data_IF_752419290266
#
_entry.id   IF_752419290266
#
_cell.length_a   1.000
_cell.length_b   1.000
_cell.length_c   1.000
_cell.angle_alpha   90.00
_cell.angle_beta   90.00
_cell.angle_gamma   90.00
#
_symmetry.space_group_name_H-M   'P 1'
#
loop_
_entity.id
_entity.type
_entity.pdbx_description
1 polymer ?
#
# COMPACT_ATOMS: atom_id res chain seq x y z
N UNK A 1 26.10 -3.86 -25.35
CA UNK A 1 26.15 -4.50 -23.92
C UNK A 1 25.01 -4.06 -23.27
N UNK A 2 24.07 -5.59 -23.05
CA UNK A 2 22.39 -5.26 -22.95
C UNK A 2 22.68 -4.67 -21.93
N UNK A 3 21.82 -3.82 -21.59
CA UNK A 3 20.96 -3.39 -19.86
C UNK A 3 20.46 -3.67 -19.13
N UNK A 4 21.25 -3.96 -18.10
CA UNK A 4 21.05 -5.48 -16.77
C UNK A 4 19.76 -4.72 -16.44
N UNK A 5 18.89 -5.55 -16.46
CA UNK A 5 17.41 -5.26 -15.49
C UNK A 5 17.28 -4.76 -14.45
N UNK A 6 16.47 -4.06 -14.31
CA UNK A 6 16.36 -3.81 -12.84
C UNK A 6 16.35 -4.57 -11.70
N UNK A 7 17.26 -4.62 -10.50
CA UNK A 7 17.70 -5.62 -9.45
C UNK A 7 15.91 -4.96 -8.47
N UNK A 8 15.91 -6.36 -7.64
CA UNK A 8 15.02 -6.20 -6.33
C UNK A 8 15.36 -6.06 -5.59
N UNK A 9 14.19 -4.96 -4.82
CA UNK A 9 14.83 -4.38 -2.99
C UNK A 9 13.99 -5.51 -2.26
N UNK A 10 14.61 -5.97 -1.68
CA UNK A 10 14.02 -7.08 -0.51
C UNK A 10 14.16 -6.00 0.72
N UNK A 11 12.80 -5.78 1.08
CA UNK A 11 12.49 -4.75 2.32
C UNK A 11 12.27 -5.96 3.56
N UNK A 12 12.94 -6.40 4.74
CA UNK A 12 13.25 -7.27 5.61
C UNK A 12 12.27 -5.86 6.69
N UNK A 13 11.54 -6.32 7.74
CA UNK A 13 11.01 -5.87 9.00
C UNK A 13 12.04 -5.63 10.25
N UNK A 14 11.95 -4.83 11.00
CA UNK A 14 13.51 -4.47 12.27
C UNK A 14 12.82 -5.79 13.16
N UNK A 15 11.81 -6.17 13.26
CA UNK A 15 11.99 -7.04 14.46
C UNK A 15 11.65 -8.29 14.46
N UNK A 16 11.96 -8.80 12.98
CA UNK A 16 12.56 -9.62 12.78
C UNK A 16 14.02 -10.35 12.27
N UNK A 17 15.28 -10.10 13.16
CA UNK A 17 16.55 -10.25 13.19
C UNK A 17 16.99 -11.31 12.59
N UNK A 18 16.18 -13.16 12.70
CA UNK A 18 17.12 -14.01 11.86
C UNK A 18 15.73 -13.88 10.78
N UNK A 19 14.96 -13.24 10.39
CA UNK A 19 14.93 -13.29 8.81
C UNK A 19 15.79 -12.61 8.00
N UNK A 20 16.60 -11.78 8.66
CA UNK A 20 17.59 -10.52 8.07
C UNK A 20 18.15 -11.64 7.49
N UNK A 21 19.11 -12.52 8.88
CA UNK A 21 20.25 -13.15 8.52
C UNK A 21 20.20 -14.22 7.49
N UNK A 22 18.71 -14.82 7.26
CA UNK A 22 18.32 -15.82 6.91
C UNK A 22 18.38 -15.10 5.25
N UNK A 23 17.59 -14.13 4.94
CA UNK A 23 17.33 -13.26 3.77
C UNK A 23 18.94 -13.06 2.78
N UNK A 24 19.79 -12.43 3.69
CA UNK A 24 20.94 -11.55 3.31
C UNK A 24 21.69 -13.31 2.76
N UNK A 25 21.76 -14.26 3.86
CA UNK A 25 22.40 -15.18 3.49
C UNK A 25 21.62 -16.03 1.95
N UNK A 26 20.86 -16.00 1.69
CA UNK A 26 19.84 -16.68 1.12
C UNK A 26 20.63 -15.77 -0.16
N UNK A 27 20.56 -14.65 -0.61
CA UNK A 27 20.46 -13.81 -1.68
C UNK A 27 22.10 -13.44 -1.72
N UNK A 28 23.30 -13.89 -0.51
CA UNK A 28 24.27 -13.50 -0.78
C UNK A 28 25.22 -14.30 -2.21
N UNK A 29 25.57 -12.79 -3.05
CA UNK A 29 25.76 -13.30 -4.12
C UNK A 29 25.56 -13.02 -5.27
N UNK A 30 23.95 -12.83 -4.97
CA UNK A 30 23.18 -12.16 -5.92
C UNK A 30 23.40 -10.36 -6.27
N UNK A 31 23.73 -10.05 -7.70
CA UNK A 31 23.99 -8.77 -7.63
C UNK A 31 22.95 -8.16 -7.90
N UNK A 32 21.69 -8.76 -8.44
CA UNK A 32 19.99 -8.37 -8.88
C UNK A 32 19.80 -7.97 -7.65
N UNK A 33 19.53 -8.62 -6.52
CA UNK A 33 19.03 -8.85 -5.35
C UNK A 33 19.57 -7.49 -3.95
N UNK A 34 19.50 -6.36 -4.04
CA UNK A 34 19.21 -5.87 -2.58
C UNK A 34 18.66 -5.65 -1.40
N UNK A 35 19.22 -6.08 -0.16
CA UNK A 35 18.36 -6.65 0.91
C UNK A 35 18.58 -5.26 1.47
N UNK A 36 17.56 -4.58 2.42
CA UNK A 36 17.14 -3.36 3.20
C UNK A 36 16.47 -3.69 4.19
N UNK A 37 16.76 -3.87 5.85
CA UNK A 37 16.40 -3.65 6.80
C UNK A 37 15.58 -1.87 6.69
N UNK A 38 14.03 -2.48 7.35
CA UNK A 38 12.80 -0.76 7.25
C UNK A 38 13.30 -0.37 8.22
N UNK A 39 13.74 0.77 8.19
CA UNK A 39 14.75 1.25 9.11
C UNK A 39 13.53 3.37 9.80
N UNK A 40 12.56 3.14 9.11
CA UNK A 40 11.33 3.61 9.57
C UNK A 40 11.10 3.31 10.94
N UNK A 41 11.81 4.58 11.44
CA UNK A 41 11.27 4.86 13.22
C UNK A 41 10.18 5.35 13.22
N UNK A 42 9.30 4.23 13.95
CA UNK A 42 7.76 5.52 14.81
C UNK A 42 8.57 6.02 15.15
N UNK A 43 8.57 7.49 14.85
CA UNK A 43 8.62 8.36 15.60
C UNK A 43 7.47 8.72 16.09
N UNK A 44 7.67 8.86 17.41
CA UNK A 44 6.08 8.79 18.39
C UNK A 44 5.43 9.92 18.30
N UNK A 45 6.04 11.23 17.35
CA UNK A 45 5.57 12.39 17.65
C UNK A 45 4.93 13.14 16.22
N UNK A 46 4.82 12.48 15.43
CA UNK A 46 4.10 12.76 14.19
C UNK A 46 2.37 12.33 13.94
N UNK A 47 1.53 12.88 14.88
CA UNK A 47 0.21 12.77 15.00
C UNK A 47 -0.25 14.01 14.04
N UNK A 48 0.52 14.54 13.31
CA UNK A 48 -0.08 16.21 12.25
C UNK A 48 -1.07 15.33 11.63
N UNK A 49 -1.96 16.06 11.33
CA UNK A 49 -3.23 15.94 10.38
C UNK A 49 -2.89 15.94 8.86
N UNK A 50 -2.25 15.17 8.27
CA UNK A 50 -1.98 15.13 6.88
C UNK A 50 -2.90 15.06 6.07
N UNK A 51 -3.15 15.94 4.71
CA UNK A 51 -4.26 16.14 3.81
C UNK A 51 -3.57 14.63 3.48
N UNK A 52 -5.12 13.79 2.69
CA UNK A 52 -4.58 12.58 1.77
C UNK A 52 -3.92 12.83 0.43
N UNK A 53 -2.70 12.39 0.55
CA UNK A 53 -2.36 12.49 -0.68
C UNK A 53 -2.55 11.25 -2.12
N UNK A 54 -2.85 11.50 -3.08
CA UNK A 54 -2.99 10.03 -3.79
C UNK A 54 -2.32 9.07 -4.16
N UNK A 55 -0.97 9.00 -3.78
CA UNK A 55 0.12 8.45 -3.69
C UNK A 55 0.62 7.47 -2.43
N UNK A 56 -0.11 7.78 -1.44
CA UNK A 56 -0.11 6.85 -0.16
C UNK A 56 -0.60 5.57 0.12
N UNK A 57 -1.70 5.09 -0.96
CA UNK A 57 -2.57 3.98 -0.85
C UNK A 57 -0.98 2.84 -1.21
N UNK A 58 -0.28 2.99 -2.16
CA UNK A 58 0.43 1.71 -2.43
C UNK A 58 1.08 1.67 -1.15
N UNK A 59 1.47 2.25 -0.06
CA UNK A 59 2.54 2.45 0.79
C UNK A 59 2.04 1.63 2.13
N UNK A 60 0.65 2.12 2.44
CA UNK A 60 -0.16 1.32 3.48
C UNK A 60 -0.04 -0.47 3.00
N UNK A 61 -0.57 -0.83 1.69
CA UNK A 61 -0.41 -2.04 1.64
C UNK A 61 0.94 -2.59 1.79
N UNK A 62 2.09 -1.82 1.57
CA UNK A 62 3.51 -2.63 1.74
C UNK A 62 3.78 -2.65 3.59
N UNK A 63 3.31 -1.58 4.05
CA UNK A 63 3.45 -1.17 5.56
C UNK A 63 2.55 -2.65 5.79
N UNK A 64 1.42 -2.99 5.50
CA UNK A 64 0.45 -4.11 6.33
C UNK A 64 0.95 -5.39 5.82
N UNK A 65 1.62 -5.63 4.60
CA UNK A 65 2.69 -6.93 4.24
C UNK A 65 4.08 -7.05 4.93
N UNK A 66 4.50 -5.68 5.17
CA UNK A 66 5.90 -5.74 5.90
C UNK A 66 5.75 -6.44 7.58
N UNK A 67 4.55 -5.93 7.89
CA UNK A 67 3.81 -6.34 9.34
C UNK A 67 3.28 -7.77 9.89
N UNK A 68 2.51 -8.19 8.22
CA UNK A 68 2.17 -9.53 8.52
C UNK A 68 3.02 -10.45 8.72
N UNK A 69 4.22 -10.25 7.14
CA UNK A 69 4.57 -11.22 6.42
C UNK A 69 6.27 -11.25 7.24
N UNK A 70 6.78 -10.20 7.65
CA UNK A 70 7.91 -9.73 7.92
C UNK A 70 9.08 -9.51 6.75
N UNK A 71 8.56 -9.40 5.61
CA UNK A 71 9.18 -9.62 3.97
C UNK A 71 8.57 -8.76 3.60
N UNK A 72 9.16 -7.98 2.45
CA UNK A 72 8.44 -7.65 1.11
C UNK A 72 9.32 -7.20 -0.33
N UNK A 73 9.04 -7.95 -1.36
CA UNK A 73 10.15 -7.89 -2.37
C UNK A 73 8.99 -6.87 -3.28
N UNK A 74 10.03 -5.72 -3.68
CA UNK A 74 9.39 -4.86 -4.68
C UNK A 74 10.41 -4.71 -5.30
N UNK A 75 9.81 -5.34 -6.89
CA UNK A 75 10.16 -4.65 -8.74
C UNK A 75 11.34 -3.25 -7.88
N UNK A 76 12.47 -3.19 -8.15
CA UNK A 76 13.17 -1.73 -8.15
C UNK A 76 12.97 -1.42 -9.02
N UNK A 77 11.62 -0.35 -9.72
CA UNK A 77 11.46 0.05 -10.75
C UNK A 77 12.69 1.08 -10.96
N UNK A 78 12.92 0.78 -12.24
CA UNK A 78 14.02 1.40 -12.70
C UNK A 78 14.00 3.05 -12.56
N UNK A 79 14.46 3.70 -11.75
CA UNK A 79 14.33 5.42 -11.63
C UNK A 79 15.11 6.35 -12.97
N UNK A 80 14.14 6.32 -13.77
CA UNK A 80 14.48 7.26 -14.79
C UNK A 80 15.04 8.31 -14.21
N UNK A 81 16.64 8.32 -14.58
CA UNK A 81 17.18 9.36 -14.02
C UNK A 81 18.51 9.00 -12.48
N UNK A 82 18.20 7.80 -12.33
CA UNK A 82 19.21 7.49 -10.99
C UNK A 82 20.31 6.87 -11.63
N UNK A 83 20.93 7.77 -12.25
CA UNK A 83 23.09 7.30 -13.04
C UNK A 83 23.34 7.63 -11.89
N UNK A 84 24.67 6.38 -11.39
CA UNK A 84 25.19 5.82 -10.58
C UNK A 84 25.60 6.99 -9.90
N UNK A 85 24.97 7.54 -8.74
CA UNK A 85 25.81 8.70 -7.70
C UNK A 85 26.94 7.93 -7.32
N UNK A 86 28.39 7.77 -7.38
CA UNK A 86 29.47 7.30 -7.21
C UNK A 86 29.40 7.29 -5.61
N UNK A 87 29.15 6.00 -5.52
CA UNK A 87 29.54 5.63 -3.83
C UNK A 87 30.72 6.67 -3.45
N UNK A 88 30.98 7.55 -2.38
CA UNK A 88 31.62 8.41 -2.20
C UNK A 88 33.03 7.62 -1.78
N UNK A 89 34.07 7.24 -2.53
CA UNK A 89 35.12 6.81 -2.23
C UNK A 89 35.66 7.12 -0.64
N UNK A 90 36.05 6.75 -0.02
CA UNK A 90 36.19 6.70 1.21
C UNK A 90 37.01 7.93 1.67
N UNK A 91 36.18 9.06 2.08
CA UNK A 91 37.30 10.71 2.33
C UNK A 91 38.27 10.32 3.68
N UNK A 92 39.05 10.59 3.19
CA UNK A 92 40.59 10.88 4.32
C UNK A 92 39.67 11.55 5.50
N UNK A 93 40.18 10.61 6.66
CA UNK A 93 39.44 11.11 8.16
C UNK A 93 40.14 12.51 8.35
N UNK A 94 38.60 13.24 8.61
CA UNK A 94 38.79 14.34 8.83
C UNK A 94 39.79 14.68 9.84
N UNK A 95 40.54 15.79 10.35
CA UNK A 95 41.81 16.29 11.40
C UNK A 95 40.50 16.25 12.69
N UNK A 96 41.51 16.01 13.56
CA UNK A 96 40.76 16.29 14.70
C UNK A 96 40.00 17.31 15.55
N UNK A 97 38.82 18.34 15.79
CA UNK A 97 38.63 18.95 16.46
C UNK A 97 38.82 19.08 17.48
N UNK A 98 39.25 20.13 18.35
CA UNK A 98 39.38 20.20 19.73
C UNK A 98 37.92 19.92 20.41
N UNK A 99 37.88 18.98 21.19
CA UNK A 99 36.69 19.43 22.04
C UNK A 99 36.15 20.91 22.44
N UNK A 100 35.43 21.55 21.80
CA UNK A 100 34.79 22.56 22.93
C UNK A 100 33.56 22.22 23.52
N UNK A 101 33.85 22.83 24.52
CA UNK A 101 33.04 22.25 25.67
C UNK A 101 31.67 22.27 25.87
N UNK A 102 31.12 21.05 26.11
CA UNK A 102 29.69 20.67 26.44
C UNK A 102 29.00 21.88 27.02
N UNK A 103 27.95 22.22 26.69
CA UNK A 103 26.95 23.51 27.27
C UNK A 103 25.96 22.61 28.88
N UNK A 104 26.38 23.33 29.65
CA UNK A 104 25.60 22.83 30.68
C UNK A 104 23.99 22.58 30.96
N UNK A 105 23.24 21.11 31.17
CA UNK A 105 22.30 21.50 31.27
C UNK A 105 21.16 22.54 31.95
N UNK A 106 20.01 22.75 30.83
CA UNK A 106 19.51 23.85 31.93
C UNK A 106 18.05 22.98 32.50
N UNK A 107 18.24 23.58 33.67
CA UNK A 107 17.36 23.13 34.53
C UNK A 107 15.91 23.68 33.92
N UNK A 108 14.64 22.70 33.73
CA UNK A 108 13.52 23.21 32.67
C UNK A 108 12.89 24.15 34.23
N UNK A 109 11.90 24.68 34.47
CA UNK A 109 11.06 25.01 34.98
C UNK A 109 10.01 24.32 35.29
N UNK A 110 9.15 24.15 36.23
CA UNK A 110 8.23 23.40 36.52
C UNK A 110 6.68 23.88 35.68
N UNK A 111 6.08 22.32 34.84
CA UNK A 111 5.15 22.91 34.42
C UNK A 111 3.96 23.29 35.03
N UNK A 112 3.79 24.66 33.78
CA UNK A 112 2.38 25.59 34.55
C UNK A 112 1.00 24.45 34.57
N UNK A 113 0.33 24.25 35.46
CA UNK A 113 -0.89 23.69 35.57
C UNK A 113 -1.90 24.30 34.44
N UNK A 114 -2.39 23.41 33.31
CA UNK A 114 -3.46 23.35 32.45
C UNK A 114 -4.66 24.10 32.50
N UNK A 115 -5.35 25.24 31.91
CA UNK A 115 -6.06 26.00 32.22
C UNK A 115 -7.68 25.23 31.68
N UNK A 116 -8.62 25.28 31.64
CA UNK A 116 -9.85 24.47 31.65
C UNK A 116 -10.12 24.95 30.12
N UNK A 117 -10.50 23.36 29.57
CA UNK A 117 -10.61 23.55 28.22
C UNK A 117 -11.69 24.17 28.20
N UNK A 118 -11.49 24.92 27.22
CA UNK A 118 -12.59 26.09 26.16
C UNK A 118 -13.60 24.94 25.33
N UNK A 119 -14.50 25.22 25.06
CA UNK A 119 -15.23 24.50 24.06
C UNK A 119 -14.83 25.05 22.76
N UNK A 120 -14.59 23.81 21.93
CA UNK A 120 -13.94 23.64 20.63
C UNK A 120 -14.93 24.55 19.61
N UNK A 121 -14.88 25.57 19.16
CA UNK A 121 -15.74 26.15 17.95
C UNK A 121 -15.16 25.13 16.57
N UNK A 122 -16.22 25.23 15.90
CA UNK A 122 -15.60 24.47 14.32
C UNK A 122 -15.07 25.66 13.72
N UNK A 123 -14.14 25.13 13.18
CA UNK A 123 -12.65 25.71 12.01
C UNK A 123 -13.67 25.55 10.85
N UNK A 124 -14.07 26.58 10.54
CA UNK A 124 -14.17 26.20 8.96
C UNK A 124 -13.41 26.61 8.03
N UNK A 125 -12.97 25.13 7.41
CA UNK A 125 -11.31 25.16 6.89
C UNK A 125 -11.87 25.49 4.98
N UNK A 126 -11.12 26.98 4.81
CA UNK A 126 -11.69 27.30 3.58
C UNK A 126 -11.33 26.35 2.54
N UNK A 127 -12.72 26.03 1.98
CA UNK A 127 -12.33 25.10 0.74
C UNK A 127 -11.66 25.82 -0.13
N UNK A 128 -10.13 25.29 -0.85
CA UNK A 128 -9.81 25.97 -1.74
C UNK A 128 -10.70 26.23 -2.91
N UNK A 129 -10.55 27.37 -3.66
CA UNK A 129 -11.48 27.54 -5.27
C UNK A 129 -10.58 26.35 -6.42
N UNK A 130 -12.25 25.83 -6.84
CA UNK A 130 -11.57 24.51 -7.47
C UNK A 130 -10.90 24.91 -9.01
N UNK A 131 -9.66 24.58 -8.99
CA UNK A 131 -8.85 24.75 -10.40
C UNK A 131 -9.41 24.34 -11.45
N UNK A 132 -9.46 25.49 -12.34
CA UNK A 132 -10.48 24.54 -13.53
C UNK A 132 -9.56 23.58 -14.24
N UNK A 133 -10.89 22.15 -14.17
CA UNK A 133 -9.90 21.59 -14.72
C UNK A 133 -10.31 21.36 -16.43
N UNK A 134 -9.29 21.90 -16.97
CA UNK A 134 -9.26 21.86 -18.84
C UNK A 134 -9.55 20.12 -19.08
N UNK A 135 -10.82 20.44 -19.84
CA UNK A 135 -11.69 19.06 -20.33
C UNK A 135 -10.69 18.42 -21.37
N UNK A 136 -9.84 17.32 -21.13
CA UNK A 136 -9.21 16.40 -21.87
C UNK A 136 -9.99 16.53 -23.74
N UNK A 137 -9.27 16.76 -24.51
CA UNK A 137 -10.13 16.40 -26.08
C UNK A 137 -10.93 14.99 -25.95
N UNK A 138 -11.61 15.33 -26.70
CA UNK A 138 -11.98 13.67 -27.01
C UNK A 138 -11.25 12.63 -27.46
N UNK A 139 -10.31 12.01 -27.48
CA UNK A 139 -9.13 11.12 -28.05
C UNK A 139 -10.20 9.36 -27.92
N UNK A 140 -10.57 9.22 -28.98
CA UNK A 140 -11.16 8.18 -28.64
C UNK A 140 -10.19 6.85 -28.87
N UNK A 141 -8.71 6.59 -28.03
CA UNK A 141 -8.01 5.49 -28.07
C UNK A 141 -8.50 4.94 -27.31
N UNK A 142 -9.03 3.11 -27.67
CA UNK A 142 -9.44 1.93 -26.80
C UNK A 142 -7.93 1.99 -26.01
N UNK A 143 -8.89 1.98 -24.72
CA UNK A 143 -7.99 1.80 -23.22
C UNK A 143 -7.93 0.19 -23.48
N UNK A 144 -6.90 -0.30 -23.66
CA UNK A 144 -7.06 -2.14 -23.70
C UNK A 144 -6.17 -2.04 -22.11
N UNK A 145 -6.89 -1.54 -21.32
CA UNK A 145 -6.85 -1.82 -20.08
C UNK A 145 -6.28 -2.86 -19.54
N UNK A 146 -4.89 -2.89 -19.31
CA UNK A 146 -3.78 -3.70 -19.13
C UNK A 146 -3.97 -4.23 -17.54
N UNK A 147 -4.74 -5.21 -17.38
CA UNK A 147 -5.78 -5.79 -16.44
C UNK A 147 -4.62 -5.65 -15.57
N UNK A 148 -4.30 -5.04 -13.80
CA UNK A 148 -3.26 -5.72 -12.99
C UNK A 148 -2.59 -6.63 -13.27
N UNK A 149 -1.61 -7.07 -12.73
CA UNK A 149 -1.59 -8.49 -12.88
C UNK A 149 -2.00 -9.03 -11.07
N UNK A 150 -2.37 -10.30 -11.73
CA UNK A 150 -3.79 -10.75 -10.35
C UNK A 150 -2.44 -11.41 -9.69
N UNK A 151 -2.71 -10.24 -8.69
CA UNK A 151 -2.10 -10.51 -6.95
C UNK A 151 -3.04 -11.36 -6.50
N UNK A 152 -2.47 -13.02 -6.84
CA UNK A 152 -3.54 -13.58 -5.96
C UNK A 152 -3.36 -13.41 -4.35
N UNK A 153 -4.01 -13.23 -3.60
CA UNK A 153 -3.91 -12.96 -2.31
C UNK A 153 -3.31 -14.63 -1.83
N UNK A 154 -2.06 -14.41 -1.46
CA UNK A 154 -1.53 -15.44 -0.97
C UNK A 154 -1.93 -15.66 0.76
N UNK A 155 -3.39 -16.00 0.62
CA UNK A 155 -4.25 -15.82 1.73
C UNK A 155 -4.89 -17.36 2.10
N UNK A 156 -4.41 -18.52 1.53
CA UNK A 156 -4.47 -20.06 1.80
C UNK A 156 -3.47 -20.72 2.09
N UNK A 157 -2.37 -20.45 2.68
CA UNK A 157 -1.34 -21.21 2.87
C UNK A 157 -2.09 -22.55 4.23
N UNK A 158 -2.50 -23.49 2.97
CA UNK A 158 -2.86 -24.62 4.74
C UNK A 158 -1.91 -24.00 6.12
N UNK A 159 -2.34 -23.75 6.99
CA UNK A 159 -1.83 -23.74 8.38
C UNK A 159 -0.99 -25.37 8.35
N UNK A 160 0.75 -24.87 7.83
CA UNK A 160 1.62 -26.04 8.00
C UNK A 160 1.66 -26.08 9.67
N UNK A 161 0.49 -26.80 9.69
CA UNK A 161 0.54 -27.46 11.42
C UNK A 161 1.97 -27.79 11.83
N UNK A 162 2.29 -27.58 12.73
CA UNK A 162 4.10 -28.11 13.04
C UNK A 162 4.02 -29.43 13.07
N UNK A 163 4.36 -29.95 11.34
CA UNK A 163 4.62 -31.27 11.41
C UNK A 163 5.76 -32.00 12.12
N UNK A 164 5.75 -31.52 13.52
CA UNK A 164 7.22 -32.46 14.44
C UNK A 164 7.45 -33.47 13.02
N UNK A 165 8.92 -33.23 12.45
CA UNK A 165 9.10 -34.13 11.39
C UNK A 165 10.24 -35.02 12.32
N UNK A 166 9.15 -35.62 13.04
CA UNK A 166 10.04 -36.80 13.91
C UNK A 166 11.26 -37.68 13.46
N UNK A 167 12.52 -37.32 13.28
CA UNK A 167 13.61 -37.35 13.29
C UNK A 167 13.17 -38.91 12.81
N UNK A 168 13.57 -39.18 11.82
CA UNK A 168 14.58 -40.61 10.78
C UNK A 168 14.47 -41.37 11.15
N UNK A 169 12.66 -42.15 11.38
CA UNK A 169 12.81 -43.82 11.43
C UNK A 169 12.78 -43.50 9.53
N UNK A 170 14.50 -44.19 9.57
CA UNK A 170 14.66 -44.29 8.48
C UNK A 170 13.79 -46.05 7.92
N UNK A 171 12.36 -45.50 6.92
CA UNK A 171 12.19 -46.64 6.44
C UNK A 171 12.73 -47.25 5.61
N UNK A 172 13.79 -48.84 6.15
CA UNK A 172 13.64 -49.76 5.48
C UNK A 172 12.79 -50.23 4.43
N UNK A 173 13.00 -49.28 3.03
CA UNK A 173 12.63 -49.84 2.32
C UNK A 173 12.81 -51.23 1.72
N UNK A 174 12.29 -51.87 2.84
CA UNK A 174 12.53 -53.74 2.33
C UNK A 174 12.87 -54.08 1.02
N UNK A 175 14.13 -54.56 0.54
CA UNK A 175 14.07 -55.41 -0.78
C UNK A 175 12.78 -55.80 -1.26
N UNK A 176 12.67 -55.54 -2.46
CA UNK A 176 11.43 -55.81 -3.15
C UNK A 176 11.08 -57.92 -3.21
N UNK A 177 10.65 -58.34 -2.22
CA UNK A 177 10.61 -59.74 -1.90
C UNK A 177 8.89 -59.62 -2.49
N UNK A 178 8.70 -60.91 -3.24
CA UNK A 178 7.04 -60.82 -3.60
C UNK A 178 6.48 -60.87 -2.76
N UNK A 179 5.95 -59.31 -2.77
CA UNK A 179 4.79 -59.36 -1.59
C UNK A 179 3.58 -60.38 -1.86
N UNK A 180 3.26 -60.99 -0.25
CA UNK A 180 2.05 -61.44 -0.16
C UNK A 180 1.47 -60.60 -1.11
N UNK A 181 0.11 -61.05 -1.65
CA UNK A 181 -1.10 -60.73 -2.50
C UNK A 181 -2.19 -59.25 -1.24
N UNK A 182 -2.12 -59.75 -0.30
CA UNK A 182 -2.97 -59.22 0.65
C UNK A 182 -2.14 -57.84 1.04
N UNK A 183 -0.85 -57.93 0.78
CA UNK A 183 -0.28 -56.74 0.63
C UNK A 183 -0.44 -55.69 -0.17
N UNK A 184 -0.70 -56.66 -1.44
CA UNK A 184 -1.25 -55.33 -2.74
C UNK A 184 -2.15 -54.89 -2.32
N UNK A 185 -3.31 -55.74 -2.06
CA UNK A 185 -4.85 -55.49 -2.17
C UNK A 185 -4.98 -54.14 -0.69
N UNK A 186 -4.46 -54.30 -0.11
CA UNK A 186 -4.34 -53.45 1.20
C UNK A 186 -3.61 -51.91 0.58
N UNK A 187 -2.80 -51.83 0.17
CA UNK A 187 -2.23 -50.70 -1.20
C UNK A 187 -2.86 -50.01 -1.89
N UNK A 188 -3.62 -51.06 -2.82
CA UNK A 188 -4.88 -50.55 -3.45
C UNK A 188 -5.64 -49.67 -2.68
N UNK A 189 -6.26 -50.16 -1.99
CA UNK A 189 -7.34 -49.97 -0.35
C UNK A 189 -7.10 -48.47 -0.26
N UNK A 190 -5.85 -48.50 0.40
CA UNK A 190 -5.11 -47.39 1.07
C UNK A 190 -4.96 -45.92 -0.07
N UNK A 191 -4.57 -46.47 -1.49
CA UNK A 191 -4.78 -45.67 -2.42
C UNK A 191 -6.05 -45.07 -3.02
N UNK A 192 -7.26 -45.84 -3.04
CA UNK A 192 -8.50 -45.66 -3.12
C UNK A 192 -9.23 -44.40 -2.34
N UNK A 193 -8.57 -44.88 -0.85
CA UNK A 193 -9.17 -43.77 0.49
C UNK A 193 -8.15 -42.81 0.04
N UNK A 194 -7.16 -42.71 -0.02
CA UNK A 194 -6.13 -41.40 -0.56
C UNK A 194 -6.69 -40.66 -1.61
N UNK A 195 -7.23 -41.30 -2.52
CA UNK A 195 -7.76 -40.46 -3.75
C UNK A 195 -8.99 -40.07 -3.76
N UNK A 196 -9.67 -40.78 -2.67
CA UNK A 196 -11.31 -39.99 -1.84
C UNK A 196 -11.13 -38.43 -1.74
N UNK A 197 -10.12 -39.07 -0.51
CA UNK A 197 -10.05 -37.55 0.20
C UNK A 197 -8.89 -36.46 -0.43
N UNK A 198 -8.59 -36.52 -1.27
CA UNK A 198 -8.13 -35.35 -2.77
C UNK A 198 -9.18 -35.01 -3.31
N UNK A 199 -9.91 -35.78 -4.06
CA UNK A 199 -11.41 -35.43 -4.76
C UNK A 199 -12.01 -34.62 -4.11
N UNK A 200 -12.27 -34.97 -2.80
CA UNK A 200 -13.27 -34.00 -1.65
C UNK A 200 -12.22 -32.84 -1.64
N UNK A 201 -11.02 -32.68 -1.14
CA UNK A 201 -10.58 -31.25 -0.78
C UNK A 201 -10.38 -30.30 -2.68
N UNK A 202 -10.27 -30.83 -2.89
CA UNK A 202 -10.20 -30.63 -4.75
C UNK A 202 -11.92 -29.99 -4.74
N UNK A 203 -12.58 -30.80 -4.70
CA UNK A 203 -13.79 -29.82 -4.47
C UNK A 203 -14.52 -28.61 -3.72
N UNK A 204 -13.98 -28.84 -2.51
CA UNK A 204 -14.31 -28.12 -1.11
C UNK A 204 -13.31 -26.66 -1.73
N UNK A 205 -12.29 -26.41 -2.37
CA UNK A 205 -11.21 -25.40 -3.16
C UNK A 205 -12.06 -24.89 -3.90
N UNK A 206 -12.68 -25.90 -4.83
CA UNK A 206 -13.47 -25.19 -6.23
C UNK A 206 -14.92 -24.72 -5.62
N UNK A 207 -15.59 -24.99 -4.46
CA UNK A 207 -16.73 -24.19 -4.00
C UNK A 207 -16.47 -23.12 -3.50
N UNK A 208 -15.37 -23.27 -2.39
CA UNK A 208 -14.47 -21.75 -2.24
C UNK A 208 -14.09 -20.86 -3.25
N UNK A 209 -13.89 -21.15 -4.64
CA UNK A 209 -13.21 -20.82 -5.27
C UNK A 209 -14.53 -19.30 -6.07
N UNK A 210 -15.64 -20.83 -6.40
CA UNK A 210 -16.52 -20.22 -7.12
C UNK A 210 -17.56 -19.18 -6.29
N UNK A 211 -17.17 -19.21 -4.53
CA UNK A 211 -18.18 -18.40 -3.87
C UNK A 211 -16.95 -17.05 -3.85
N UNK A 212 -16.01 -16.97 -3.62
CA UNK A 212 -15.19 -15.65 -3.54
C UNK A 212 -15.58 -14.88 -4.62
N UNK A 213 -15.45 -16.04 -6.28
CA UNK A 213 -15.94 -15.03 -7.56
C UNK A 213 -17.62 -14.18 -7.46
N UNK A 214 -18.88 -14.85 -7.50
CA UNK A 214 -19.78 -14.52 -6.65
C UNK A 214 -19.31 -13.05 -5.86
N UNK A 215 -18.40 -13.08 -4.72
CA UNK A 215 -18.37 -11.51 -3.96
C UNK A 215 -17.67 -11.01 -4.52
N UNK A 216 -16.27 -11.30 -5.60
CA UNK A 216 -15.88 -10.57 -6.54
C UNK A 216 -16.85 -9.38 -7.37
N UNK A 217 -17.55 -10.24 -7.61
CA UNK A 217 -18.72 -10.22 -8.23
C UNK A 217 -19.61 -8.86 -8.03
N UNK A 218 -20.47 -9.41 -7.03
CA UNK A 218 -21.02 -8.67 -6.13
C UNK A 218 -20.32 -6.92 -5.72
N UNK A 219 -19.20 -7.39 -5.41
CA UNK A 219 -18.36 -5.90 -4.97
C UNK A 219 -18.39 -5.13 -6.07
N UNK A 220 -18.08 -5.79 -7.36
CA UNK A 220 -17.37 -5.07 -8.14
C UNK A 220 -18.88 -4.10 -9.01
N UNK A 221 -20.02 -4.45 -8.61
CA UNK A 221 -21.26 -3.94 -8.86
C UNK A 221 -21.61 -3.09 -7.82
N UNK A 222 -21.07 -3.37 -6.93
CA UNK A 222 -21.62 -2.29 -6.07
C UNK A 222 -20.49 -1.17 -5.80
N UNK A 223 -19.30 -1.45 -6.39
CA UNK A 223 -18.30 -0.26 -6.78
C UNK A 223 -18.82 0.54 -7.70
N UNK A 224 -19.70 -0.09 -9.04
CA UNK A 224 -19.92 0.59 -10.06
C UNK A 224 -21.44 1.32 -9.61
N UNK A 225 -22.51 0.68 -9.09
CA UNK A 225 -23.08 1.71 -8.06
C UNK A 225 -23.07 3.09 -7.48
N UNK A 226 -21.69 2.79 -6.74
CA UNK A 226 -21.19 3.91 -5.70
C UNK A 226 -20.56 4.91 -6.67
N UNK A 227 -19.90 4.54 -8.02
CA UNK A 227 -19.38 5.62 -8.66
C UNK A 227 -20.73 6.32 -9.76
N UNK A 228 -21.08 5.60 -10.32
CA UNK A 228 -22.81 6.25 -10.66
C UNK A 228 -23.46 7.09 -9.77
N UNK A 229 -23.55 6.93 -8.43
CA UNK A 229 -24.56 7.76 -7.53
C UNK A 229 -23.17 9.59 -7.37
N UNK A 230 -21.90 8.98 -7.14
CA UNK A 230 -20.90 9.71 -6.94
C UNK A 230 -20.57 10.81 -8.20
N UNK A 231 -21.09 9.95 -9.16
CA UNK A 231 -20.59 11.28 -10.32
C UNK A 231 -22.07 11.72 -10.82
N UNK A 232 -23.00 11.41 -10.31
CA UNK A 232 -24.76 11.89 -10.10
C UNK A 232 -24.78 12.88 -9.13
N UNK A 233 -23.90 12.86 -7.90
CA UNK A 233 -23.81 14.03 -6.54
C UNK A 233 -22.72 14.82 -7.02
N UNK A 234 -21.82 14.50 -8.26
CA UNK A 234 -20.97 15.90 -8.85
C UNK A 234 -21.79 16.95 -9.56
N UNK A 235 -22.42 16.04 -10.43
CA UNK A 235 -23.54 16.79 -11.54
C UNK A 235 -24.49 18.08 -10.69
N UNK A 236 -24.78 17.08 -9.87
CA UNK A 236 -26.49 17.70 -8.93
C UNK A 236 -24.84 19.41 -8.55
N UNK A 237 -24.00 19.07 -7.70
CA UNK A 237 -23.42 20.10 -7.07
C UNK A 237 -22.90 21.21 -8.21
N UNK A 238 -22.35 20.74 -9.08
CA UNK A 238 -22.23 21.33 -10.39
C UNK A 238 -23.43 22.56 -11.02
N UNK A 239 -24.19 21.73 -11.06
CA UNK A 239 -25.72 22.49 -11.10
C UNK A 239 -26.28 23.45 -10.53
N UNK A 240 -26.25 23.16 -8.76
CA UNK A 240 -26.21 24.10 -7.54
C UNK A 240 -25.21 25.10 -7.62
N UNK A 241 -23.66 25.15 -7.88
CA UNK A 241 -22.71 26.04 -8.16
C UNK A 241 -23.17 27.09 -9.43
N UNK A 242 -23.52 26.61 -10.35
CA UNK A 242 -24.00 27.25 -11.41
C UNK A 242 -25.40 28.43 -11.46
N UNK A 243 -26.07 27.62 -10.65
CA UNK A 243 -27.25 28.41 -10.04
C UNK A 243 -27.17 29.33 -8.89
N UNK A 244 -26.13 29.48 -7.93
CA UNK A 244 -25.63 30.19 -7.06
C UNK A 244 -24.95 31.50 -7.90
N UNK A 245 -24.07 31.33 -8.83
CA UNK A 245 -23.39 32.06 -9.49
C UNK A 245 -24.25 33.13 -10.53
N UNK A 246 -25.20 32.76 -10.80
CA UNK A 246 -26.07 33.16 -11.88
C UNK A 246 -26.94 34.31 -10.55
N UNK A 247 -27.51 33.69 -9.49
CA UNK A 247 -28.10 34.82 -8.56
C UNK A 247 -26.88 35.99 -8.07
N UNK A 248 -25.70 35.16 -7.94
CA UNK A 248 -24.61 36.14 -7.40
C UNK A 248 -24.57 37.46 -8.77
N UNK A 249 -24.26 36.92 -10.08
CA UNK A 249 -24.32 38.03 -10.86
C UNK A 249 -25.66 38.84 -11.65
N UNK A 250 -26.85 38.39 -11.15
CA UNK A 250 -28.19 38.84 -11.27
C UNK A 250 -28.37 39.56 -10.73
N UNK A 251 -28.03 39.31 -9.07
CA UNK A 251 -27.70 40.31 -7.78
C UNK A 251 -26.85 41.70 -7.94
N UNK A 252 -25.39 41.01 -8.98
CA UNK A 252 -24.59 42.30 -8.80
C UNK A 252 -25.07 43.51 -9.73
N UNK A 253 -25.28 43.06 -10.54
CA UNK A 253 -25.83 44.14 -11.83
C UNK A 253 -26.77 45.04 -11.14
N UNK A 254 -27.38 45.44 -10.22
CA UNK A 254 -28.27 46.48 -10.17
C UNK A 254 -27.43 47.11 -8.46
N UNK A 255 -26.72 46.53 -8.28
CA UNK A 255 -25.69 47.29 -7.32
C UNK A 255 -24.69 48.13 -7.67
N UNK A 256 -23.90 47.45 -8.45
CA UNK A 256 -23.13 48.11 -9.89
C UNK A 256 -23.65 49.58 -10.50
N UNK A 257 -25.19 48.99 -11.01
CA UNK A 257 -25.98 50.54 -11.49
C UNK A 257 -26.23 51.21 -10.57
N UNK A 258 -26.48 51.45 -9.36
CA UNK A 258 -26.67 51.82 -8.15
C UNK A 258 -25.14 52.45 -7.79
N UNK A 259 -23.90 51.79 -7.26
CA UNK A 259 -23.24 52.52 -7.43
C UNK A 259 -22.36 53.47 -8.23
N UNK A 260 -22.88 53.22 -9.95
CA UNK A 260 -22.20 53.91 -11.34
C UNK A 260 -23.05 55.22 -10.82
N UNK A 261 -24.41 55.30 -11.08
CA UNK A 261 -25.54 56.05 -10.60
C UNK A 261 -25.13 57.44 -9.45
N UNK A 262 -24.55 56.96 -8.20
CA UNK A 262 -24.01 57.53 -7.09
C UNK A 262 -22.81 58.43 -7.62
N UNK A 263 -21.72 57.57 -7.94
CA UNK A 263 -20.66 57.89 -8.50
C UNK A 263 -20.70 58.60 -9.41
N UNK A 264 -21.38 58.78 -10.75
CA UNK A 264 -21.42 59.44 -11.67
C UNK A 264 -22.13 60.68 -11.84
N UNK A 265 -23.13 60.85 -10.82
CA UNK A 265 -23.88 62.00 -11.09
C UNK A 265 -23.14 63.14 -10.38
N UNK A 266 -21.59 63.22 -9.84
CA UNK A 266 -20.72 64.28 -9.11
C UNK A 266 -19.78 64.71 -10.43
N UNK A 267 -20.05 64.62 -11.76
CA UNK A 267 -19.01 65.06 -12.37
C UNK A 267 -19.86 65.89 -13.47
N UNK A 268 -20.28 67.18 -13.36
CA UNK A 268 -21.01 67.91 -13.87
C UNK A 268 -20.08 68.60 -15.11
#
# INVERSE_FOLDING_TARGET
>A
MAAKPPGQLVIVSRDRPDLLAYVSRRFEGDPNVQVIVDRRQTDPGADEPHTPERRRSDWRTLEEDLRRNGVVIVPAQARPGAAARPQPAAAPAPPTQPVAAQPQPIVAPAAPVAPPVAPVQPVIVPVPPAQPVTAPAPTAQPVVESLPPLVYPRGAEPQEGEVRVSEEKRMSVDPVGVGTPDRAIRRIEDSQDLLGKLFEQYQAIKSTLVAVDEECQKLRQENATLRAENDALRADRAAIAESLTRISTEMARPINDLLRRILGAGNP
#
